data_IF_367975440697
#
_entry.id   IF_367975440697
#
_cell.length_a   1.000
_cell.length_b   1.000
_cell.length_c   1.000
_cell.angle_alpha   90.00
_cell.angle_beta   90.00
_cell.angle_gamma   90.00
#
_symmetry.space_group_name_H-M   'P 1'
#
loop_
_entity.id
_entity.type
_entity.pdbx_description
1 polymer ?
#
# COMPACT_ATOMS: atom_id res chain seq x y z
N UNK A 1 -10.79 -21.01 -20.42
CA UNK A 1 -11.63 -19.97 -20.07
C UNK A 1 -11.04 -18.96 -18.74
N UNK A 2 -10.19 -17.87 -18.69
CA UNK A 2 -10.27 -17.61 -17.67
C UNK A 2 -10.86 -17.83 -16.01
N UNK A 3 -9.60 -17.88 -15.37
CA UNK A 3 -10.51 -18.22 -14.29
C UNK A 3 -11.54 -16.94 -13.42
N UNK A 4 -13.03 -17.07 -13.51
CA UNK A 4 -13.46 -16.08 -12.81
C UNK A 4 -13.06 -15.76 -10.75
N UNK A 5 -12.48 -16.62 -10.55
CA UNK A 5 -12.46 -16.72 -9.05
C UNK A 5 -11.03 -15.41 -8.74
N UNK A 6 -10.35 -15.44 -9.74
CA UNK A 6 -8.98 -14.46 -9.50
C UNK A 6 -9.71 -13.24 -8.87
N UNK A 7 -9.48 -12.59 -7.63
CA UNK A 7 -9.90 -11.64 -6.74
C UNK A 7 -9.26 -10.66 -6.63
N UNK A 8 -7.62 -10.89 -6.81
CA UNK A 8 -6.25 -10.16 -6.66
C UNK A 8 -5.79 -9.90 -8.00
N UNK A 9 -5.34 -8.74 -8.38
CA UNK A 9 -4.23 -8.37 -9.43
C UNK A 9 -2.83 -7.66 -8.96
N UNK A 10 -2.67 -7.83 -7.61
CA UNK A 10 -1.44 -7.66 -6.31
C UNK A 10 -1.05 -9.08 -5.95
N UNK A 11 0.16 -9.17 -6.41
CA UNK A 11 0.90 -10.36 -6.32
C UNK A 11 2.67 -10.02 -6.04
N UNK A 12 2.75 -10.90 -5.08
CA UNK A 12 4.57 -11.23 -4.39
C UNK A 12 5.29 -11.95 -5.86
N UNK A 13 6.19 -11.67 -6.12
CA UNK A 13 6.78 -12.23 -7.12
C UNK A 13 8.63 -11.86 -6.61
N UNK A 14 9.59 -12.58 -7.54
CA UNK A 14 10.36 -12.43 -7.78
C UNK A 14 11.31 -11.36 -9.07
N UNK A 15 11.76 -10.73 -8.76
CA UNK A 15 12.17 -9.44 -9.59
C UNK A 15 13.40 -10.10 -10.49
N UNK A 16 13.35 -10.41 -11.72
CA UNK A 16 14.29 -11.06 -12.46
C UNK A 16 15.71 -10.89 -12.60
N UNK A 17 15.37 -9.11 -12.35
CA UNK A 17 16.63 -8.30 -12.72
C UNK A 17 17.32 -8.18 -11.33
N UNK A 18 17.19 -8.25 -10.00
CA UNK A 18 17.65 -7.94 -8.82
C UNK A 18 17.76 -9.04 -8.35
N UNK A 19 16.93 -9.89 -8.51
CA UNK A 19 16.84 -11.43 -7.45
C UNK A 19 15.94 -11.20 -6.41
N UNK A 20 15.11 -9.98 -6.61
CA UNK A 20 14.72 -9.64 -4.84
C UNK A 20 13.11 -9.75 -4.53
N UNK A 21 12.77 -10.61 -3.82
CA UNK A 21 11.38 -10.38 -3.25
C UNK A 21 10.68 -9.29 -3.35
N UNK A 22 9.90 -9.25 -4.55
CA UNK A 22 8.93 -7.62 -4.53
C UNK A 22 7.47 -8.37 -4.94
N UNK A 23 6.64 -7.13 -4.28
CA UNK A 23 5.00 -6.46 -4.85
C UNK A 23 5.11 -6.03 -6.12
N UNK A 24 3.95 -6.82 -6.93
CA UNK A 24 3.24 -5.96 -7.91
C UNK A 24 3.23 -4.40 -7.17
N UNK A 25 3.02 -3.48 -8.41
CA UNK A 25 2.38 -2.15 -8.32
C UNK A 25 1.13 -2.21 -7.86
N UNK A 26 0.19 -1.49 -7.12
CA UNK A 26 -0.88 -1.53 -7.19
C UNK A 26 -2.08 -0.98 -8.41
N UNK A 27 -2.69 -1.78 -9.25
CA UNK A 27 -3.03 -1.57 -10.55
C UNK A 27 -3.77 0.43 -10.38
N UNK A 28 -3.62 0.68 -11.01
CA UNK A 28 -3.91 2.41 -11.83
C UNK A 28 -5.16 1.98 -12.11
N UNK A 29 -5.95 0.92 -12.38
CA UNK A 29 -7.33 1.33 -12.67
C UNK A 29 -8.11 0.23 -11.94
N UNK A 30 -9.38 0.33 -11.64
CA UNK A 30 -10.45 -0.22 -11.49
C UNK A 30 -10.07 -1.70 -11.69
N UNK A 31 -10.69 -2.56 -10.78
CA UNK A 31 -11.43 -3.80 -11.33
C UNK A 31 -12.75 -3.77 -11.73
N UNK A 32 -12.77 -4.84 -12.62
CA UNK A 32 -13.93 -5.08 -13.80
C UNK A 32 -15.03 -6.24 -12.96
N UNK A 33 -16.06 -6.10 -13.13
CA UNK A 33 -17.09 -6.92 -13.10
C UNK A 33 -18.57 -6.93 -13.40
N UNK A 34 -19.14 -8.07 -13.17
CA UNK A 34 -20.37 -7.61 -13.84
C UNK A 34 -21.53 -7.42 -12.70
N UNK A 35 -20.83 -6.54 -11.74
CA UNK A 35 -22.12 -6.02 -10.61
C UNK A 35 -21.49 -5.21 -9.93
N UNK A 36 -21.61 -4.10 -9.26
CA UNK A 36 -21.07 -3.44 -8.34
C UNK A 36 -20.57 -4.20 -7.08
N UNK A 37 -21.20 -5.10 -6.86
CA UNK A 37 -20.48 -5.89 -5.21
C UNK A 37 -19.35 -6.67 -5.80
N UNK A 38 -19.23 -7.11 -6.88
CA UNK A 38 -17.95 -7.93 -7.73
C UNK A 38 -16.61 -6.53 -7.92
N UNK A 39 -16.76 -5.85 -8.21
CA UNK A 39 -16.29 -4.74 -8.27
C UNK A 39 -15.34 -4.45 -6.68
N UNK A 40 -16.67 -4.06 -5.79
CA UNK A 40 -15.98 -3.95 -4.89
C UNK A 40 -15.30 -5.00 -4.25
N UNK A 41 -15.74 -6.52 -4.07
CA UNK A 41 -14.87 -7.65 -3.61
C UNK A 41 -13.46 -6.95 -4.21
N UNK A 42 -13.19 -7.45 -5.43
CA UNK A 42 -11.80 -7.40 -6.14
C UNK A 42 -10.97 -6.30 -5.34
N UNK A 43 -11.94 -4.95 -5.33
CA UNK A 43 -11.02 -3.97 -5.38
C UNK A 43 -10.41 -3.80 -3.42
N UNK A 44 -11.30 -4.84 -2.47
CA UNK A 44 -11.37 -4.66 -1.20
C UNK A 44 -10.11 -5.93 -0.91
N UNK A 45 -10.21 -6.53 -1.76
CA UNK A 45 -9.16 -8.15 -1.66
C UNK A 45 -7.68 -7.22 -2.31
N UNK A 46 -7.75 -6.50 -3.43
CA UNK A 46 -6.39 -6.02 -4.32
C UNK A 46 -5.75 -5.26 -2.79
N UNK A 47 -6.16 -4.46 -2.05
CA UNK A 47 -5.77 -3.64 -1.11
C UNK A 47 -5.44 -4.44 0.50
N UNK A 48 -6.04 -5.44 0.92
CA UNK A 48 -5.86 -6.29 1.56
C UNK A 48 -4.73 -7.11 1.17
N UNK A 49 -4.59 -7.92 -0.29
CA UNK A 49 -3.20 -8.23 -0.22
C UNK A 49 -2.23 -7.45 -0.29
N UNK A 50 -2.31 -6.03 -0.90
CA UNK A 50 -1.48 -5.34 -0.98
C UNK A 50 -0.33 -4.73 0.20
N UNK A 51 -1.69 -4.45 1.58
CA UNK A 51 -1.04 -4.08 2.84
C UNK A 51 -0.47 -5.68 3.59
N UNK A 52 -1.28 -6.80 2.94
CA UNK A 52 -0.93 -8.12 3.96
C UNK A 52 0.58 -8.42 3.31
N UNK A 53 0.90 -8.41 2.17
CA UNK A 53 2.23 -8.70 1.31
C UNK A 53 3.42 -8.02 1.68
N UNK A 54 3.39 -6.84 1.63
CA UNK A 54 3.66 -5.83 1.89
C UNK A 54 4.18 -5.56 3.50
N UNK A 55 3.43 -5.99 4.83
CA UNK A 55 3.45 -6.66 6.08
C UNK A 55 4.43 -7.86 6.02
N UNK A 56 4.52 -8.95 5.25
CA UNK A 56 5.03 -9.97 5.49
C UNK A 56 6.53 -9.69 4.88
N UNK A 57 6.70 -9.24 4.06
CA UNK A 57 7.69 -8.92 3.16
C UNK A 57 8.90 -7.92 3.83
N UNK A 58 8.38 -7.07 4.72
CA UNK A 58 9.19 -6.15 5.48
C UNK A 58 9.70 -7.02 6.42
N UNK A 59 9.03 -7.75 7.36
CA UNK A 59 8.89 -8.83 8.33
C UNK A 59 9.87 -9.64 8.12
N UNK A 60 10.25 -10.12 6.60
CA UNK A 60 11.18 -11.04 6.21
C UNK A 60 12.72 -10.45 5.92
N UNK A 61 12.64 -9.42 5.99
CA UNK A 61 13.76 -8.45 5.71
C UNK A 61 14.64 -8.22 7.09
N UNK A 62 14.13 -8.38 8.29
CA UNK A 62 14.32 -8.88 9.30
C UNK A 62 15.78 -7.48 9.65
N UNK A 63 15.61 -6.05 9.07
CA UNK A 63 16.65 -5.02 9.39
C UNK A 63 16.50 -4.37 10.20
N UNK A 64 16.73 -4.46 11.49
CA UNK A 64 16.77 -3.79 12.99
C UNK A 64 17.87 -2.49 12.62
N UNK A 65 18.03 -1.95 11.94
CA UNK A 65 18.59 -0.26 11.69
C UNK A 65 17.71 0.47 11.40
N UNK A 66 17.67 1.34 12.09
CA UNK A 66 16.56 2.67 11.29
C UNK A 66 16.61 3.52 10.62
N UNK A 67 15.77 3.68 9.40
CA UNK A 67 15.87 3.62 7.75
C UNK A 67 15.15 5.02 7.36
N UNK A 68 14.85 5.60 6.68
CA UNK A 68 14.15 7.15 6.45
C UNK A 68 12.94 6.13 5.90
N UNK A 69 11.75 7.20 5.16
CA UNK A 69 11.23 6.42 4.34
C UNK A 69 10.88 7.38 2.69
N UNK A 70 11.56 7.14 2.42
CA UNK A 70 11.94 8.01 0.88
C UNK A 70 10.89 8.13 -0.11
N UNK A 71 9.90 7.32 0.14
CA UNK A 71 9.05 7.00 -0.49
C UNK A 71 7.46 8.03 -0.71
N UNK A 72 7.88 9.07 0.80
CA UNK A 72 6.68 9.92 1.46
C UNK A 72 7.40 11.45 1.53
N UNK A 73 8.93 11.51 1.23
CA UNK A 73 9.19 12.53 1.11
C UNK A 73 8.80 14.25 0.04
N UNK A 74 8.30 13.56 -1.15
CA UNK A 74 7.31 14.20 -1.71
C UNK A 74 5.38 14.10 -1.98
N UNK A 75 5.40 13.09 -0.92
CA UNK A 75 4.17 12.43 -0.49
C UNK A 75 2.92 14.08 -0.37
N UNK A 76 2.28 14.18 -0.69
CA UNK A 76 0.84 15.06 -0.66
C UNK A 76 -0.63 13.98 -0.34
N UNK A 77 -1.48 14.46 0.45
CA UNK A 77 -2.96 13.32 0.75
C UNK A 77 -3.19 14.19 0.79
N UNK A 78 -4.80 14.24 0.50
CA UNK A 78 -6.25 14.57 -0.21
C UNK A 78 -6.92 15.35 1.92
N UNK A 79 -6.44 14.25 2.51
CA UNK A 79 -7.18 14.82 3.73
C UNK A 79 -6.12 15.40 4.97
N UNK A 80 -6.31 16.54 5.81
CA UNK A 80 -5.58 17.11 6.54
C UNK A 80 -4.47 16.00 7.55
N UNK A 81 -5.68 15.49 8.07
CA UNK A 81 -4.81 14.43 9.58
C UNK A 81 -4.51 13.36 8.98
N UNK A 82 -4.41 12.80 7.24
CA UNK A 82 -3.49 12.21 6.91
C UNK A 82 -1.76 12.72 6.26
N UNK A 83 -2.58 14.08 5.91
CA UNK A 83 -1.54 15.10 5.50
C UNK A 83 -0.19 14.92 6.98
N UNK A 84 -0.71 15.49 8.33
CA UNK A 84 -0.40 14.80 8.96
C UNK A 84 0.67 14.20 9.62
N UNK A 85 0.27 13.03 9.29
CA UNK A 85 1.03 11.47 9.71
C UNK A 85 1.72 11.31 8.61
N UNK A 86 1.64 11.91 7.48
CA UNK A 86 2.86 11.84 5.77
C UNK A 86 3.60 12.93 6.41
N UNK A 87 3.12 14.32 6.96
CA UNK A 87 4.66 15.21 7.68
C UNK A 87 5.30 14.60 8.82
N UNK A 88 4.86 13.82 9.74
CA UNK A 88 5.82 13.32 10.69
C UNK A 88 6.50 11.98 10.01
N UNK A 89 5.86 11.38 9.51
CA UNK A 89 6.73 10.19 8.66
C UNK A 89 7.70 10.28 7.73
N UNK A 90 7.86 11.88 6.88
CA UNK A 90 8.98 12.28 6.37
C UNK A 90 10.11 12.40 6.97
N UNK A 91 10.02 12.39 8.48
CA UNK A 91 11.29 12.66 9.55
C UNK A 91 11.29 11.90 10.18
N UNK A 92 10.66 10.41 10.38
CA UNK A 92 10.66 8.81 10.79
C UNK A 92 11.72 8.21 10.49
N UNK A 93 12.20 7.99 11.10
CA UNK A 93 13.50 6.72 11.22
C UNK A 93 12.81 5.08 11.57
N UNK A 94 12.47 4.25 10.53
CA UNK A 94 11.57 2.98 11.05
C UNK A 94 12.42 1.93 10.86
N UNK A 95 12.93 0.77 11.53
CA UNK A 95 13.45 -0.62 11.18
C UNK A 95 12.31 -1.14 10.10
N UNK A 96 12.55 -2.40 9.54
CA UNK A 96 11.79 -2.75 8.44
C UNK A 96 10.68 -3.71 8.81
N UNK A 97 10.76 -4.30 10.51
CA UNK A 97 9.65 -4.63 10.99
C UNK A 97 8.42 -2.84 11.48
N UNK A 98 9.35 -2.44 12.01
CA UNK A 98 8.41 -1.07 11.90
C UNK A 98 7.86 -0.43 11.09
N UNK A 99 8.28 -0.62 9.68
CA UNK A 99 7.38 -0.08 8.29
C UNK A 99 7.03 -0.89 8.05
N UNK A 100 6.88 -2.75 8.12
CA UNK A 100 6.04 -3.60 8.20
C UNK A 100 4.87 -2.87 9.10
N UNK A 101 4.81 -2.89 9.85
CA UNK A 101 3.69 -3.05 11.50
C UNK A 101 2.70 -1.81 10.85
N UNK A 102 3.52 -0.27 10.67
CA UNK A 102 2.83 0.54 9.85
C UNK A 102 2.03 0.56 8.36
N UNK A 103 2.82 -0.25 7.68
CA UNK A 103 2.05 -0.83 6.20
C UNK A 103 0.75 -1.44 7.13
N UNK A 104 0.50 -2.46 8.12
CA UNK A 104 -0.55 -2.99 8.24
C UNK A 104 -1.52 -1.53 9.03
N UNK A 105 -1.16 -1.15 10.01
CA UNK A 105 -1.79 -0.36 10.99
C UNK A 105 -3.28 0.60 9.69
N UNK A 106 -2.44 1.18 8.81
CA UNK A 106 -2.39 1.64 7.80
C UNK A 106 -3.99 1.60 6.97
N UNK A 107 -3.36 -0.10 6.73
CA UNK A 107 -4.19 -0.75 6.09
C UNK A 107 -5.47 -0.72 6.37
N UNK A 108 -5.42 -1.60 8.03
CA UNK A 108 -6.48 -2.03 8.95
C UNK A 108 -7.27 -0.75 8.87
N UNK A 109 -7.03 0.71 9.26
CA UNK A 109 -7.63 1.71 9.68
C UNK A 109 -8.39 1.76 7.66
N UNK A 110 -7.87 1.52 7.07
CA UNK A 110 -8.76 1.71 5.43
C UNK A 110 -9.73 0.72 5.35
N UNK A 111 -9.47 -0.26 5.76
CA UNK A 111 -11.04 -1.72 5.82
C UNK A 111 -11.32 -0.90 6.76
N UNK A 112 -11.21 -0.42 8.30
CA UNK A 112 -12.43 0.13 8.73
C UNK A 112 -13.34 1.11 8.28
N UNK A 113 -12.62 2.37 7.56
CA UNK A 113 -13.06 2.99 6.97
C UNK A 113 -14.15 2.97 5.63
N UNK A 114 -13.64 2.06 4.71
CA UNK A 114 -14.74 1.34 3.62
C UNK A 114 -15.80 0.70 4.12
N UNK A 115 -15.43 -0.10 5.36
CA UNK A 115 -16.60 -0.58 5.99
C UNK A 115 -17.60 -0.18 6.56
N UNK A 116 -17.32 0.74 7.44
CA UNK A 116 -18.09 1.51 8.33
C UNK A 116 -19.14 2.66 7.55
N UNK A 117 -18.76 2.43 6.07
CA UNK A 117 -19.78 3.69 4.68
C UNK A 117 -20.41 3.35 3.50
N UNK A 118 -20.23 1.16 4.03
CA UNK A 118 -20.94 0.70 2.88
C UNK A 118 -22.38 1.48 2.55
N UNK A 119 -23.12 1.93 3.28
CA UNK A 119 -24.44 2.53 3.13
C UNK A 119 -24.41 4.00 2.24
N UNK A 120 -23.28 4.60 2.12
CA UNK A 120 -23.02 5.62 1.62
C UNK A 120 -22.57 5.68 0.12
N UNK A 121 -22.39 4.41 -0.20
CA UNK A 121 -21.91 3.81 -1.56
C UNK A 121 -22.55 4.59 -3.19
N UNK A 122 -21.78 5.34 -3.82
CA UNK A 122 -22.40 5.54 -4.75
C UNK A 122 -22.81 4.68 -5.85
N UNK A 123 -24.33 4.33 -6.09
CA UNK A 123 -24.69 3.32 -7.23
C UNK A 123 -24.05 3.32 -8.56
N UNK A 124 -23.55 4.40 -8.94
CA UNK A 124 -22.94 4.52 -10.39
C UNK A 124 -21.24 4.31 -10.58
N UNK A 125 -20.69 5.07 -8.76
CA UNK A 125 -19.31 4.68 -8.27
C UNK A 125 -19.22 3.84 -8.19
N UNK A 126 -19.17 2.29 -7.71
CA UNK A 126 -19.05 1.25 -6.86
C UNK A 126 -17.76 1.56 -6.31
N UNK A 127 -16.87 2.31 -6.49
CA UNK A 127 -15.51 2.47 -4.95
C UNK A 127 -15.27 3.82 -4.65
N UNK A 128 -16.63 4.49 -4.62
CA UNK A 128 -16.66 5.72 -4.32
C UNK A 128 -18.11 5.96 -2.98
N UNK A 129 -17.91 6.76 -2.02
CA UNK A 129 -18.97 7.39 -1.27
C UNK A 129 -19.23 8.91 -1.51
N UNK A 130 -20.50 8.87 -0.90
CA UNK A 130 -21.05 10.46 -1.00
C UNK A 130 -20.88 11.52 -0.38
N UNK A 131 -20.08 10.63 1.16
CA UNK A 131 -19.42 11.58 2.67
C UNK A 131 -18.19 12.29 1.55
N UNK A 132 -17.78 13.43 0.92
CA UNK A 132 -16.64 13.73 0.05
C UNK A 132 -15.60 13.88 1.46
N UNK A 133 -15.33 13.94 2.39
CA UNK A 133 -14.39 14.36 3.61
C UNK A 133 -13.87 12.70 3.77
N UNK A 134 -14.92 11.29 4.08
CA UNK A 134 -14.30 10.33 4.02
C UNK A 134 -13.84 9.54 3.30
N UNK A 135 -14.26 10.05 2.06
CA UNK A 135 -13.28 9.27 0.59
C UNK A 135 -12.19 10.27 1.02
N UNK A 136 -11.64 11.29 0.89
CA UNK A 136 -10.68 11.83 1.27
C UNK A 136 -9.58 11.02 1.80
N UNK A 137 -10.13 10.52 3.56
CA UNK A 137 -9.58 10.08 3.98
C UNK A 137 -9.42 8.35 3.47
N UNK A 138 -10.25 7.62 2.51
CA UNK A 138 -9.84 6.63 2.06
C UNK A 138 -8.78 6.77 1.10
N UNK A 139 -8.80 7.52 0.19
CA UNK A 139 -8.01 7.60 -0.88
C UNK A 139 -6.89 8.14 -0.29
N UNK A 140 -6.63 8.53 0.76
CA UNK A 140 -5.41 9.22 1.64
C UNK A 140 -4.53 7.93 2.02
N UNK A 141 -5.43 7.30 2.67
CA UNK A 141 -4.75 6.00 3.46
C UNK A 141 -4.15 4.74 1.91
N UNK A 142 -5.07 4.96 1.13
CA UNK A 142 -4.52 4.41 -0.45
C UNK A 142 -2.79 4.87 -1.06
N UNK A 143 -2.60 6.11 -0.96
CA UNK A 143 -1.92 6.71 -1.23
C UNK A 143 -0.42 6.80 -0.57
N UNK A 144 -0.78 6.64 1.29
CA UNK A 144 0.19 6.68 2.48
C UNK A 144 0.78 4.86 1.81
N UNK A 145 -0.49 3.71 1.71
CA UNK A 145 0.21 2.58 1.66
C UNK A 145 0.77 1.85 0.59
N UNK A 146 0.59 2.55 -0.59
CA UNK A 146 1.64 2.62 -1.68
C UNK A 146 2.72 2.73 -1.72
N UNK A 147 2.82 3.95 -0.55
CA UNK A 147 3.85 4.79 -0.45
C UNK A 147 4.66 4.25 0.17
N UNK A 148 4.49 3.19 1.31
CA UNK A 148 4.74 2.47 2.43
C UNK A 148 5.51 1.00 1.66
N UNK A 149 4.51 0.54 0.69
CA UNK A 149 4.49 -0.83 0.20
C UNK A 149 6.37 -0.60 -0.83
N UNK A 150 5.89 0.64 -1.39
CA UNK A 150 7.01 0.84 -2.82
C UNK A 150 8.09 0.96 -1.40
N UNK A 151 7.99 1.46 -0.52
CA UNK A 151 9.42 1.53 0.00
C UNK A 151 9.99 0.59 0.61
N UNK A 152 9.42 -0.88 0.85
CA UNK A 152 9.48 -2.35 1.35
C UNK A 152 9.77 -2.94 0.44
N UNK A 153 9.71 -2.48 -0.91
CA UNK A 153 10.53 -2.89 -2.50
C UNK A 153 11.68 -2.59 -2.36
N UNK A 154 11.99 -1.09 -2.54
CA UNK A 154 13.03 -0.60 -2.34
C UNK A 154 14.12 -1.10 -1.63
N UNK A 155 13.74 -1.52 0.01
CA UNK A 155 14.18 -2.08 1.00
C UNK A 155 15.01 -3.79 0.27
N UNK A 156 14.12 -4.10 0.01
CA UNK A 156 13.84 -5.44 -0.46
C UNK A 156 14.98 -5.74 -1.28
N UNK A 157 14.94 -4.80 -2.16
CA UNK A 157 16.07 -4.66 -3.41
C UNK A 157 17.28 -4.23 -2.68
N UNK A 158 17.48 -3.24 -2.08
CA UNK A 158 18.79 -2.76 -1.66
C UNK A 158 19.51 -4.04 -0.53
N UNK A 159 18.66 -4.69 0.45
CA UNK A 159 19.45 -5.88 0.75
C UNK A 159 19.88 -7.11 -0.08
N UNK A 160 18.87 -7.75 -1.18
CA UNK A 160 19.78 -8.28 -2.04
C UNK A 160 20.90 -8.52 -2.61
N UNK A 161 21.02 -6.70 -3.57
CA UNK A 161 22.16 -6.45 -3.58
C UNK A 161 23.45 -5.67 -2.92
N UNK A 162 22.98 -5.57 -2.20
CA UNK A 162 23.95 -5.10 -1.18
C UNK A 162 24.31 -3.35 -1.04
N UNK A 163 23.57 -2.53 -1.87
CA UNK A 163 23.52 -1.50 -2.26
C UNK A 163 23.88 -0.44 -0.75
N UNK A 164 24.48 -0.55 0.02
CA UNK A 164 25.33 0.14 0.98
C UNK A 164 25.21 1.51 0.12
N UNK A 165 24.89 2.55 0.30
CA UNK A 165 25.46 4.13 -0.89
C UNK A 165 27.07 3.68 -1.05
N UNK A 166 27.09 3.18 -2.80
CA UNK A 166 28.60 3.38 -2.58
C UNK A 166 29.27 4.78 -3.25
N UNK A 167 28.93 5.43 -2.42
CA UNK A 167 30.12 6.86 -2.31
C UNK A 167 31.37 6.73 -2.56
N UNK A 168 32.16 6.63 -3.33
CA UNK A 168 33.10 6.10 -3.53
C UNK A 168 34.13 7.49 -3.13
N UNK A 169 35.10 7.40 -1.92
CA UNK A 169 36.18 8.20 -2.29
C UNK A 169 36.22 9.97 -2.44
#
# INVERSE_FOLDING_TARGET
MPNQLRLSRVYRFIDEQTGAPQISDFPDSNPTGDTPLEIRMKHFTEIENFTFLGYVLAHELGGTTPRPIRTVEDLEVPDEEFQKFVDEAKTAMLTDEELGDTVLDVGINWEHFVASTDSQLLPEHPLKITDVLMQEKIDALDFITEAFVREVNLRSIEKQTGAQGRKSK
#
